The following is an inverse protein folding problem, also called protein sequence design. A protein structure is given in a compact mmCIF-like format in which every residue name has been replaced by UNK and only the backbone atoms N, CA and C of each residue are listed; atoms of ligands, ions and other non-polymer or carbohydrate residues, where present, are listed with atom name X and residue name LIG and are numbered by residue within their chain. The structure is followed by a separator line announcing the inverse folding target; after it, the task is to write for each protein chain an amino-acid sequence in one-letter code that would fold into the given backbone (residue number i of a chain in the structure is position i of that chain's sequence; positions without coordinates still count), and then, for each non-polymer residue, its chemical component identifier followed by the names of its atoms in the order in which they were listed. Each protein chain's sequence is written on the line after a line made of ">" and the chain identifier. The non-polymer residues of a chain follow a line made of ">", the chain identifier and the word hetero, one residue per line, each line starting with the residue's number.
data_IF_297669415873
#
_entry.id   IF_297669415873
#
_cell.length_a   1.000
_cell.length_b   1.000
_cell.length_c   1.000
_cell.angle_alpha   90.00
_cell.angle_beta   90.00
_cell.angle_gamma   90.00
#
_symmetry.space_group_name_H-M   'P 1'
#
loop_
_entity.id
_entity.type
_entity.pdbx_description
1 polymer ?
#
# COMPACT_ATOMS: atom_id res chain seq x y z
N UNK A 1 29.55 -4.93 -11.09
CA UNK A 1 28.54 -3.47 -10.46
C UNK A 1 27.65 -4.24 -10.83
N UNK A 2 27.38 -4.85 -12.04
CA UNK A 2 26.38 -6.17 -12.47
C UNK A 2 25.71 -7.39 -11.44
N UNK A 3 26.28 -7.76 -10.77
CA UNK A 3 26.29 -9.27 -9.68
C UNK A 3 25.50 -8.34 -8.18
N UNK A 4 25.00 -7.07 -8.65
CA UNK A 4 23.74 -7.40 -7.03
C UNK A 4 22.90 -7.45 -7.62
N UNK A 5 22.19 -7.53 -8.88
CA UNK A 5 20.61 -7.83 -9.06
C UNK A 5 20.83 -8.87 -10.02
N UNK A 6 21.49 -9.49 -10.50
CA UNK A 6 21.47 -11.06 -11.65
C UNK A 6 20.85 -12.07 -10.63
N UNK A 7 20.69 -12.00 -9.36
CA UNK A 7 20.30 -12.83 -8.55
C UNK A 7 18.71 -13.22 -8.91
N UNK A 8 17.89 -11.57 -9.74
CA UNK A 8 17.24 -11.87 -10.00
C UNK A 8 16.65 -12.67 -10.78
N UNK A 9 17.43 -12.77 -11.79
CA UNK A 9 17.21 -13.48 -12.85
C UNK A 9 17.94 -15.09 -12.95
N UNK A 10 18.28 -15.10 -12.09
CA UNK A 10 19.82 -16.46 -11.91
C UNK A 10 18.62 -17.38 -10.74
N UNK A 11 18.57 -16.86 -9.54
CA UNK A 11 18.19 -17.77 -8.47
C UNK A 11 16.69 -18.51 -8.51
N UNK A 12 16.44 -19.43 -8.10
CA UNK A 12 15.20 -20.32 -8.02
C UNK A 12 14.35 -19.28 -7.89
N UNK A 13 12.98 -19.51 -8.38
CA UNK A 13 11.83 -18.48 -8.21
C UNK A 13 11.12 -18.66 -6.85
N UNK A 14 10.92 -19.58 -6.45
CA UNK A 14 10.58 -19.86 -5.31
C UNK A 14 11.24 -19.18 -3.95
N UNK A 15 12.72 -19.74 -3.68
CA UNK A 15 13.22 -19.63 -2.75
C UNK A 15 13.62 -17.61 -3.26
N UNK A 16 13.16 -17.12 -4.30
CA UNK A 16 13.47 -15.76 -4.14
C UNK A 16 12.40 -15.04 -4.04
N UNK A 17 10.85 -15.73 -4.50
CA UNK A 17 9.77 -15.40 -3.31
C UNK A 17 10.08 -15.12 -2.51
N UNK A 18 10.10 -16.28 -1.53
CA UNK A 18 10.16 -16.31 -0.09
C UNK A 18 11.11 -15.26 0.41
N UNK A 19 12.55 -15.09 -0.14
CA UNK A 19 13.78 -14.02 0.20
C UNK A 19 13.08 -12.49 0.46
N UNK A 20 12.38 -12.56 -0.67
CA UNK A 20 11.83 -11.10 -0.91
C UNK A 20 10.62 -10.64 -0.44
N UNK A 21 9.79 -11.34 -0.02
CA UNK A 21 7.96 -11.39 0.31
C UNK A 21 8.33 -11.22 1.97
N UNK A 22 9.37 -12.25 2.32
CA UNK A 22 9.25 -12.47 4.10
C UNK A 22 9.51 -10.91 4.64
N UNK A 23 10.44 -10.55 4.34
CA UNK A 23 10.77 -8.93 4.71
C UNK A 23 9.99 -7.97 4.85
N UNK A 24 9.32 -7.76 3.64
CA UNK A 24 8.24 -6.74 3.25
C UNK A 24 6.94 -6.93 4.44
N UNK A 25 6.24 -8.54 3.94
CA UNK A 25 5.40 -8.63 5.42
C UNK A 25 5.77 -8.19 6.82
N UNK A 26 6.65 -8.65 6.96
CA UNK A 26 7.45 -8.27 8.66
C UNK A 26 7.33 -6.67 8.62
N UNK A 27 7.85 -5.93 7.77
CA UNK A 27 7.98 -4.65 7.88
C UNK A 27 6.47 -3.96 7.88
N UNK A 28 5.24 -4.57 7.14
CA UNK A 28 4.10 -4.23 6.65
C UNK A 28 3.25 -4.69 8.59
N UNK A 29 3.53 -5.55 8.95
CA UNK A 29 3.32 -5.99 10.18
C UNK A 29 3.29 -5.38 11.19
N UNK A 30 4.74 -5.03 11.52
CA UNK A 30 5.15 -4.01 12.53
C UNK A 30 4.77 -2.67 12.33
N UNK A 31 4.33 -2.23 11.20
CA UNK A 31 3.95 -0.84 10.62
C UNK A 31 2.51 -0.65 11.30
N UNK A 32 1.81 -1.63 11.02
CA UNK A 32 0.78 -1.78 11.35
C UNK A 32 0.28 -1.86 12.96
N UNK A 33 1.42 -2.68 13.58
CA UNK A 33 1.34 -2.55 15.09
C UNK A 33 1.74 -1.38 15.77
N UNK A 34 2.82 -0.82 15.45
CA UNK A 34 3.20 1.08 16.07
C UNK A 34 2.15 2.00 15.46
N UNK A 35 0.90 1.79 14.48
CA UNK A 35 -0.15 2.68 14.29
C UNK A 35 -0.88 2.85 15.71
N UNK A 36 -0.88 1.02 16.04
CA UNK A 36 -2.18 0.98 17.29
C UNK A 36 -1.51 1.22 18.69
N UNK A 37 -0.39 1.00 18.67
CA UNK A 37 0.51 1.78 19.74
C UNK A 37 0.80 2.91 20.25
N UNK A 38 0.53 3.69 19.32
CA UNK A 38 0.41 5.06 19.11
C UNK A 38 -0.88 5.46 19.27
N UNK A 39 -2.53 5.11 19.00
CA UNK A 39 -3.19 5.63 19.27
C UNK A 39 -3.72 5.07 20.94
N UNK A 40 -2.74 4.13 21.17
CA UNK A 40 -3.05 3.71 22.57
C UNK A 40 -2.49 5.03 23.80
N UNK A 41 -1.17 5.21 23.33
CA UNK A 41 -0.20 6.18 24.15
C UNK A 41 -0.90 7.64 23.56
N UNK A 42 -2.00 7.91 22.96
CA UNK A 42 -2.52 9.20 22.50
C UNK A 42 -3.70 9.02 23.83
N UNK A 43 -3.98 7.90 23.89
CA UNK A 43 -5.71 7.35 24.64
C UNK A 43 -5.19 7.67 26.10
N UNK A 44 -3.76 7.50 26.25
CA UNK A 44 -3.44 7.32 27.71
C UNK A 44 -2.86 8.61 27.84
N UNK A 45 -2.83 9.87 27.15
CA UNK A 45 -1.98 10.57 27.73
C UNK A 45 -3.01 11.86 28.00
N UNK A 46 -4.66 11.61 27.25
CA UNK A 46 -5.75 12.86 27.85
C UNK A 46 -6.98 12.20 28.78
N UNK A 47 -6.76 11.15 29.56
CA UNK A 47 -7.55 10.89 29.87
C UNK A 47 -9.10 11.05 30.37
N UNK A 48 -9.59 12.00 30.24
CA UNK A 48 -10.98 12.44 30.12
C UNK A 48 -11.10 12.92 28.77
N UNK A 49 -9.99 13.70 27.73
CA UNK A 49 -10.03 14.38 27.01
C UNK A 49 -9.49 13.47 25.86
N UNK A 50 -9.38 12.24 26.00
CA UNK A 50 -8.73 10.75 25.40
C UNK A 50 -10.10 11.34 23.96
N UNK A 51 -11.05 10.92 24.52
CA UNK A 51 -11.78 11.25 23.10
C UNK A 51 -11.65 12.21 21.91
N UNK A 52 -11.59 13.61 22.27
CA UNK A 52 -11.34 14.81 21.47
C UNK A 52 -9.91 14.35 20.51
N UNK A 53 -8.42 13.41 21.61
CA UNK A 53 -7.20 13.98 20.71
C UNK A 53 -7.45 12.69 20.28
N UNK A 54 -8.18 11.70 20.36
CA UNK A 54 -8.32 10.24 18.92
C UNK A 54 -8.86 10.57 18.27
N UNK A 55 -9.98 11.52 18.45
CA UNK A 55 -10.64 12.04 17.08
C UNK A 55 -9.99 12.78 16.38
N UNK A 56 -8.88 13.77 16.84
CA UNK A 56 -8.09 14.60 16.17
C UNK A 56 -6.93 13.83 15.43
N UNK A 57 -6.90 12.99 15.63
CA UNK A 57 -5.99 11.79 14.90
C UNK A 57 -6.53 11.50 13.98
N UNK A 58 -7.96 10.60 14.19
CA UNK A 58 -8.69 9.65 13.45
C UNK A 58 -8.68 11.25 12.14
N UNK A 59 -9.08 12.30 12.13
CA UNK A 59 -9.40 13.09 11.37
C UNK A 59 -8.30 13.64 10.21
N UNK A 60 -6.60 13.70 11.29
CA UNK A 60 -5.52 13.36 10.30
C UNK A 60 -5.11 12.17 9.43
N UNK A 61 -5.90 11.15 9.94
CA UNK A 61 -4.96 10.23 9.40
C UNK A 61 -5.37 10.29 7.80
N UNK A 62 -6.18 10.23 7.26
CA UNK A 62 -6.59 10.38 6.03
C UNK A 62 -5.71 11.24 5.14
N UNK A 63 -5.52 12.72 5.92
CA UNK A 63 -4.96 13.40 5.31
C UNK A 63 -3.10 13.52 4.98
N UNK A 64 -2.66 12.48 6.24
CA UNK A 64 -1.49 11.69 6.40
C UNK A 64 -1.17 10.60 5.26
N UNK A 65 -3.01 9.67 5.16
CA UNK A 65 -2.52 8.61 3.81
C UNK A 65 -2.55 9.36 2.79
N UNK A 66 -3.11 10.42 1.93
CA UNK A 66 -2.91 11.54 1.07
C UNK A 66 -1.23 11.91 0.63
N UNK A 67 -0.93 12.46 1.88
CA UNK A 67 0.51 12.61 1.93
C UNK A 67 1.23 11.49 1.40
N UNK A 68 1.35 10.75 1.85
CA UNK A 68 2.11 8.82 1.96
C UNK A 68 1.59 8.40 0.34
N UNK A 69 0.45 8.73 -0.31
CA UNK A 69 0.13 8.55 -1.34
C UNK A 69 0.98 8.83 -2.66
N UNK A 70 1.70 10.19 -2.38
CA UNK A 70 2.33 10.95 -3.39
C UNK A 70 3.93 10.11 -3.59
N UNK A 71 4.01 9.62 -2.40
CA UNK A 71 5.26 9.09 -1.90
C UNK A 71 5.25 7.42 -3.06
N UNK A 72 3.98 6.87 -2.74
CA UNK A 72 3.75 5.76 -3.25
C UNK A 72 3.38 5.59 -5.00
N UNK A 73 3.19 6.53 -5.51
CA UNK A 73 2.94 7.31 -6.96
C UNK A 73 4.95 6.96 -7.20
N UNK A 74 5.63 7.81 -6.49
CA UNK A 74 6.79 7.72 -6.90
C UNK A 74 7.72 6.76 -6.51
N UNK A 75 7.43 6.00 -5.68
CA UNK A 75 8.34 4.82 -5.62
C UNK A 75 7.75 3.79 -6.15
N UNK A 76 6.20 3.26 -6.95
CA UNK A 76 5.66 2.61 -7.44
C UNK A 76 6.66 2.56 -9.36
N UNK A 77 5.78 3.94 -9.50
CA UNK A 77 6.52 4.31 -11.02
C UNK A 77 7.76 4.43 -11.24
N UNK A 78 8.72 4.95 -9.98
CA UNK A 78 10.32 5.02 -10.15
C UNK A 78 10.56 3.31 -9.98
N UNK A 79 10.19 2.23 -9.06
CA UNK A 79 10.65 0.90 -8.89
C UNK A 79 10.50 0.04 -10.32
N UNK A 80 9.18 0.12 -10.90
CA UNK A 80 8.99 -0.13 -12.54
C UNK A 80 10.24 0.21 -13.31
N UNK A 81 10.59 1.30 -13.61
CA UNK A 81 11.55 1.46 -14.66
C UNK A 81 12.64 0.93 -13.92
N UNK A 82 12.95 1.31 -12.63
CA UNK A 82 14.67 0.66 -11.92
C UNK A 82 14.53 -0.85 -12.20
N UNK A 83 13.34 -1.35 -11.78
CA UNK A 83 13.70 -2.77 -12.35
C UNK A 83 13.64 -3.47 -13.69
N UNK A 84 12.84 -2.42 -14.12
CA UNK A 84 13.29 -3.22 -15.83
C UNK A 84 14.54 -2.36 -16.21
N UNK A 85 14.68 -1.69 -16.03
CA UNK A 85 16.27 -1.10 -16.57
C UNK A 85 17.57 -1.98 -16.22
N UNK A 86 17.33 -2.25 -14.87
CA UNK A 86 18.67 -3.56 -14.43
C UNK A 86 18.21 -4.40 -14.73
N UNK A 87 17.46 -5.15 -15.29
CA UNK A 87 16.93 -6.53 -16.11
C UNK A 87 17.18 -6.02 -17.60
N UNK A 88 17.29 -5.52 -18.23
CA UNK A 88 17.54 -4.79 -19.72
C UNK A 88 19.06 -4.70 -19.69
N UNK A 89 19.81 -4.54 -18.86
CA UNK A 89 20.87 -3.57 -18.38
C UNK A 89 21.38 -2.35 -18.70
N UNK A 90 20.31 -1.50 -18.82
CA UNK A 90 20.01 0.42 -19.07
C UNK A 90 20.42 0.84 -17.93
N UNK A 91 21.28 0.21 -17.17
CA UNK A 91 22.20 1.04 -15.73
C UNK A 91 21.70 2.52 -15.70
N UNK A 92 22.43 3.36 -16.65
CA UNK A 92 22.11 5.04 -16.93
C UNK A 92 20.34 5.28 -16.72
N UNK A 93 20.04 4.64 -17.51
CA UNK A 93 18.05 4.74 -17.39
C UNK A 93 17.85 4.83 -15.71
N UNK A 94 18.35 4.13 -14.96
CA UNK A 94 18.23 3.12 -13.91
C UNK A 94 18.36 4.10 -13.01
N UNK A 95 20.05 5.05 -12.96
CA UNK A 95 20.40 5.98 -12.01
C UNK A 95 19.38 7.21 -12.59
N UNK A 96 18.84 7.93 -14.06
CA UNK A 96 18.56 8.74 -14.09
C UNK A 96 17.08 8.57 -13.41
N UNK A 97 16.31 7.53 -13.20
CA UNK A 97 15.14 7.18 -12.73
C UNK A 97 14.88 7.33 -11.20
N UNK A 98 16.54 7.19 -10.26
CA UNK A 98 16.54 7.03 -9.08
C UNK A 98 16.99 8.85 -8.69
N UNK A 99 17.34 9.46 -9.89
CA UNK A 99 17.78 10.89 -9.98
C UNK A 99 16.27 11.63 -9.46
N UNK A 100 15.45 11.52 -10.45
CA UNK A 100 13.96 12.05 -10.63
C UNK A 100 12.90 11.96 -9.62
N UNK A 101 12.98 10.40 -9.11
CA UNK A 101 12.91 10.78 -7.89
C UNK A 101 12.82 11.05 -6.73
N UNK A 102 13.89 11.40 -6.70
CA UNK A 102 15.04 12.25 -5.54
C UNK A 102 14.10 14.09 -5.62
N UNK A 103 14.35 14.37 -7.00
CA UNK A 103 13.80 15.38 -7.10
C UNK A 103 12.30 15.69 -6.93
N UNK A 104 11.57 14.73 -7.42
CA UNK A 104 10.24 14.94 -7.51
C UNK A 104 9.54 14.64 -5.83
N UNK A 105 10.22 13.80 -5.17
CA UNK A 105 9.82 13.67 -3.88
C UNK A 105 9.80 15.18 -3.24
N UNK A 106 11.03 16.07 -3.69
CA UNK A 106 11.75 17.25 -2.55
C UNK A 106 10.39 17.96 -2.86
N UNK A 107 10.21 18.21 -4.94
CA UNK A 107 9.07 19.06 -5.09
C UNK A 107 7.70 18.87 -4.68
N UNK A 108 7.45 17.35 -4.45
CA UNK A 108 6.09 17.20 -4.42
C UNK A 108 6.04 17.35 -2.69
N UNK A 109 6.90 16.94 -2.04
CA UNK A 109 6.42 17.51 -0.36
C UNK A 109 6.50 18.95 -0.16
N UNK A 110 7.07 19.74 -0.76
CA UNK A 110 6.78 21.27 -0.69
C UNK A 110 5.47 21.72 -1.54
N UNK A 111 5.30 20.99 -2.44
CA UNK A 111 3.90 21.35 -3.00
C UNK A 111 2.58 21.06 -2.37
N UNK A 112 2.58 20.37 -1.62
CA UNK A 112 1.75 19.41 -0.69
C UNK A 112 1.76 20.53 0.77
N UNK A 113 2.79 20.15 1.35
CA UNK A 113 3.00 21.46 2.43
C UNK A 113 2.90 22.60 2.61
N UNK A 114 2.76 22.96 1.63
CA UNK A 114 2.45 24.80 1.31
C UNK A 114 0.97 24.63 1.72
N UNK A 115 0.41 24.03 0.48
CA UNK A 115 -0.76 24.44 0.75
C UNK A 115 -2.20 23.82 1.79
N UNK A 116 -1.15 23.12 2.24
CA UNK A 116 -1.79 22.22 3.13
C UNK A 116 -1.53 22.78 4.85
N UNK A 117 -0.70 23.78 4.74
CA UNK A 117 -0.49 24.22 5.84
C UNK A 117 -1.07 25.77 5.96
N UNK A 118 -1.11 26.45 4.46
CA UNK A 118 -1.93 27.68 4.34
C UNK A 118 -3.49 27.37 4.32
N UNK A 119 -3.90 25.92 4.52
CA UNK A 119 -5.17 25.98 4.41
C UNK A 119 -5.62 24.72 5.45
N UNK A 120 -5.08 24.87 6.43
CA UNK A 120 -4.86 23.35 7.20
C UNK A 120 -6.54 23.57 8.34
N UNK A 121 -7.16 24.74 8.62
CA UNK A 121 -8.11 24.61 9.12
C UNK A 121 -9.11 24.44 7.95
N UNK A 122 -8.92 24.61 7.25
CA UNK A 122 -10.53 24.87 6.08
C UNK A 122 -10.51 23.38 5.89
N UNK A 123 -8.97 22.68 5.56
CA UNK A 123 -9.12 20.94 5.09
C UNK A 123 -9.47 20.14 6.15
N UNK A 124 -9.33 20.14 7.55
CA UNK A 124 -9.58 19.82 8.68
C UNK A 124 -11.17 19.69 8.88
N UNK A 125 -11.64 21.21 8.49
CA UNK A 125 -13.18 21.46 8.58
C UNK A 125 -13.71 20.64 7.49
N UNK A 126 -13.37 20.52 6.09
CA UNK A 126 -14.22 19.90 5.27
C UNK A 126 -14.09 18.17 5.78
N UNK A 127 -12.86 17.97 6.53
CA UNK A 127 -12.81 16.43 6.74
C UNK A 127 -13.76 16.13 8.00
N UNK A 128 -14.73 17.16 8.94
CA UNK A 128 -15.58 16.61 10.02
C UNK A 128 -14.94 17.27 11.35
N UNK A 129 -13.71 18.07 11.23
CA UNK A 129 -13.42 18.59 12.42
C UNK A 129 -14.68 19.81 13.37
N UNK A 130 -14.73 18.97 14.62
CA UNK A 130 -15.88 20.02 15.10
C UNK A 130 -14.56 20.07 16.02
N UNK A 131 -15.43 21.94 16.93
CA UNK A 131 -14.41 22.78 17.40
C UNK A 131 -13.82 21.93 18.56
N UNK A 132 -14.31 21.27 19.06
CA UNK A 132 -13.44 20.41 20.05
C UNK A 132 -12.19 19.27 19.57
N UNK A 133 -12.39 19.05 18.71
CA UNK A 133 -11.47 17.92 18.19
C UNK A 133 -10.46 18.95 17.03
N UNK A 134 -10.99 20.03 16.88
CA UNK A 134 -9.96 21.03 15.73
C UNK A 134 -8.72 21.50 16.37
N UNK A 135 -8.42 21.45 17.80
CA UNK A 135 -6.90 21.88 18.17
C UNK A 135 -6.11 21.05 18.09
N UNK A 136 -6.95 19.24 18.17
CA UNK A 136 -5.68 18.33 18.27
C UNK A 136 -5.90 17.44 16.98
N UNK A 137 -6.20 18.18 16.27
CA UNK A 137 -6.28 18.04 14.92
C UNK A 137 -5.04 18.79 14.00
N UNK A 138 -5.17 19.70 14.14
CA UNK A 138 -4.25 20.96 14.34
C UNK A 138 -3.08 20.59 14.40
N UNK A 139 -2.84 20.28 15.88
CA UNK A 139 -1.47 20.39 16.42
C UNK A 139 -0.63 19.42 16.06
N UNK A 140 -1.37 17.79 16.09
CA UNK A 140 -0.89 16.62 14.75
C UNK A 140 -0.33 16.83 13.67
N UNK A 141 -1.30 17.41 12.90
CA UNK A 141 -1.61 17.33 11.34
C UNK A 141 -0.45 18.57 11.04
N UNK A 142 0.00 19.84 11.40
CA UNK A 142 1.20 20.59 11.28
C UNK A 142 2.60 19.83 11.50
N UNK A 143 2.84 19.35 12.67
CA UNK A 143 3.88 18.65 12.46
C UNK A 143 4.34 17.47 11.39
N UNK A 144 2.95 16.52 11.22
CA UNK A 144 3.56 15.72 9.93
C UNK A 144 3.25 16.26 8.65
N UNK A 145 2.62 17.32 8.42
CA UNK A 145 3.11 18.16 6.99
C UNK A 145 4.45 18.95 6.66
N UNK A 146 4.67 19.47 8.25
CA UNK A 146 6.16 19.94 8.20
C UNK A 146 7.33 18.22 7.89
N UNK A 147 6.62 17.68 8.06
CA UNK A 147 7.48 16.16 8.08
C UNK A 147 7.18 15.56 6.79
N UNK A 148 6.64 16.41 5.63
CA UNK A 148 6.03 15.14 4.71
C UNK A 148 6.89 14.94 3.65
N UNK A 149 8.32 16.00 3.67
CA UNK A 149 9.62 15.07 3.03
C UNK A 149 9.97 13.72 3.29
N UNK A 150 10.10 13.35 4.63
CA UNK A 150 10.57 12.19 4.95
C UNK A 150 9.77 11.12 5.20
N UNK A 151 8.67 11.51 4.82
CA UNK A 151 7.22 10.33 4.06
C UNK A 151 7.47 10.00 2.85
N UNK A 152 7.40 11.00 1.73
CA UNK A 152 7.50 11.01 0.38
C UNK A 152 8.50 10.16 0.00
N UNK A 153 9.70 10.88 0.52
CA UNK A 153 10.88 10.16 0.08
C UNK A 153 10.81 8.69 0.84
N UNK A 154 11.01 8.74 1.91
CA UNK A 154 10.63 7.17 2.21
C UNK A 154 10.09 6.12 1.60
N UNK A 155 9.28 6.61 1.68
CA UNK A 155 8.49 5.61 0.71
C UNK A 155 8.56 5.08 -0.47
N UNK A 156 9.08 6.21 -1.16
CA UNK A 156 9.55 6.45 -2.39
C UNK A 156 10.66 5.26 -2.51
N UNK A 157 11.71 5.97 -1.81
CA UNK A 157 13.22 4.62 -1.79
C UNK A 157 12.73 3.73 -0.83
N UNK A 158 11.83 3.51 -0.15
CA UNK A 158 12.00 2.05 0.27
C UNK A 158 11.06 0.92 -1.04
N UNK A 159 10.81 1.54 -1.67
CA UNK A 159 10.29 1.32 -2.90
C UNK A 159 11.39 0.81 -4.18
N UNK A 160 11.97 1.77 -4.08
CA UNK A 160 13.12 1.57 -4.49
C UNK A 160 14.40 0.79 -4.65
N UNK A 161 14.51 0.21 -3.13
CA UNK A 161 15.38 -0.64 -2.82
C UNK A 161 14.72 -2.09 -2.90
N UNK A 162 13.70 -2.11 -2.67
CA UNK A 162 13.01 -3.29 -3.51
C UNK A 162 13.43 -4.11 -4.78
N UNK A 163 13.12 -2.93 -5.45
CA UNK A 163 12.94 -3.18 -7.00
C UNK A 163 14.32 -3.54 -7.37
N UNK A 164 15.45 -3.10 -6.35
CA UNK A 164 17.31 -3.27 -6.52
C UNK A 164 17.33 -5.03 -5.75
N UNK A 165 16.06 -5.43 -5.05
CA UNK A 165 16.10 -6.79 -4.75
C UNK A 165 16.54 -6.98 -3.34
N UNK A 166 17.04 -5.46 -2.99
CA UNK A 166 17.22 -5.44 -0.96
C UNK A 166 15.64 -5.40 -0.45
N UNK A 167 15.09 -6.42 -0.29
CA UNK A 167 14.06 -6.35 0.60
C UNK A 167 14.15 -6.24 1.95
N UNK A 168 15.38 -7.04 2.69
CA UNK A 168 15.91 -6.80 3.97
C UNK A 168 16.11 -5.67 4.26
N UNK A 169 16.42 -4.16 3.49
CA UNK A 169 17.59 -3.09 4.14
C UNK A 169 15.75 -2.08 3.69
N UNK A 170 14.93 -2.61 2.97
CA UNK A 170 13.47 -1.67 3.30
C UNK A 170 12.84 -2.41 4.22
N UNK A 171 12.83 -3.40 4.67
CA UNK A 171 12.40 -3.99 6.14
C UNK A 171 13.27 -3.19 7.18
N UNK A 172 14.39 -3.14 7.04
CA UNK A 172 15.59 -2.34 8.69
C UNK A 172 14.85 -1.17 8.64
N UNK A 173 14.48 -0.26 7.24
CA UNK A 173 14.01 1.07 7.13
C UNK A 173 12.45 0.71 7.72
N UNK A 174 11.65 -0.11 7.78
CA UNK A 174 10.35 -0.04 8.45
C UNK A 174 10.79 -0.63 10.34
N UNK A 175 11.67 -1.51 10.31
CA UNK A 175 11.52 -1.50 11.96
C UNK A 175 12.06 -0.63 12.66
N UNK A 176 13.54 0.48 11.92
CA UNK A 176 13.94 1.49 12.95
C UNK A 176 12.82 2.71 13.03
N UNK A 177 11.84 3.01 11.58
CA UNK A 177 10.70 4.34 12.08
C UNK A 177 9.66 3.31 13.19
N UNK A 178 9.35 2.26 12.89
CA UNK A 178 8.45 2.24 14.12
C UNK A 178 9.31 1.68 15.07
N UNK A 179 10.18 1.32 15.56
CA UNK A 179 10.95 0.76 16.83
C UNK A 179 11.46 2.46 17.51
N UNK A 180 11.50 3.18 16.49
CA UNK A 180 11.89 4.67 16.98
C UNK A 180 11.11 5.18 17.84
N UNK A 181 9.41 5.23 17.01
CA UNK A 181 8.53 5.78 17.31
C UNK A 181 7.90 5.49 18.47
N UNK A 182 7.40 3.82 18.71
CA UNK A 182 7.10 3.28 19.83
C UNK A 182 7.86 3.91 20.99
N UNK A 183 9.26 4.16 20.99
CA UNK A 183 9.99 4.36 21.98
C UNK A 183 10.19 5.96 22.26
N UNK A 184 9.82 6.91 21.28
CA UNK A 184 9.82 8.31 21.17
C UNK A 184 8.49 8.55 22.24
N UNK A 185 7.86 8.20 21.08
CA UNK A 185 5.92 8.39 21.61
C UNK A 185 5.82 8.93 23.33
N UNK A 186 6.43 7.53 24.38
CA UNK A 186 5.88 8.07 25.77
C UNK A 186 6.90 8.79 26.14
N UNK A 187 8.23 8.78 25.72
CA UNK A 187 9.52 10.09 26.03
C UNK A 187 8.55 11.39 25.63
N UNK A 188 8.45 11.43 24.49
CA UNK A 188 7.94 12.86 24.27
C UNK A 188 6.54 13.43 24.79
N UNK A 189 5.69 12.33 24.97
CA UNK A 189 4.47 12.68 25.15
C UNK A 189 4.07 12.77 26.89
N UNK A 190 4.65 12.03 27.70
CA UNK A 190 4.27 11.83 28.65
C UNK A 190 5.47 12.75 29.45
N UNK A 191 7.06 11.95 29.17
CA UNK A 191 8.12 12.48 29.45
C UNK A 191 8.52 13.86 29.35
N UNK A 192 8.43 14.51 28.42
CA UNK A 192 8.17 16.25 27.93
C UNK A 192 6.75 17.25 28.42
N UNK A 193 5.94 16.46 28.35
CA UNK A 193 4.35 16.69 28.51
C UNK A 193 3.72 17.62 27.26
N UNK A 194 3.88 16.60 25.71
CA UNK A 194 4.45 17.16 24.39
C UNK A 194 2.25 16.85 23.81
N UNK A 195 2.09 15.60 24.77
CA UNK A 195 1.12 15.44 24.25
C UNK A 195 0.71 14.01 22.87
N UNK A 196 -0.48 15.13 22.31
CA UNK A 196 -0.74 14.90 20.68
C UNK A 196 0.40 15.75 19.58
N UNK A 197 1.01 16.63 19.99
CA UNK A 197 2.50 17.05 19.46
C UNK A 197 3.39 16.43 19.63
N UNK A 198 3.59 15.96 20.88
CA UNK A 198 4.93 14.31 21.42
C UNK A 198 4.70 13.39 20.04
N UNK A 199 3.04 12.88 20.02
CA UNK A 199 3.04 11.86 19.00
C UNK A 199 3.63 12.05 17.20
N UNK A 200 2.65 13.05 17.07
CA UNK A 200 3.49 13.73 15.73
C UNK A 200 4.92 14.00 15.35
N UNK A 201 5.56 14.09 16.71
CA UNK A 201 7.07 15.00 16.67
C UNK A 201 7.81 13.50 16.52
N UNK A 202 7.53 12.45 17.17
CA UNK A 202 8.07 11.56 17.43
C UNK A 202 7.79 10.29 16.43
N UNK A 203 6.54 10.61 15.13
CA UNK A 203 6.63 10.01 14.02
C UNK A 203 7.56 10.53 13.18
N UNK A 204 7.53 11.96 13.12
CA UNK A 204 8.01 12.76 12.28
C UNK A 204 9.73 12.43 12.06
N UNK A 205 10.25 12.11 13.45
CA UNK A 205 11.79 11.83 13.99
C UNK A 205 11.93 10.87 13.58
N UNK A 206 11.00 9.58 13.58
CA UNK A 206 11.01 8.26 13.57
C UNK A 206 11.19 8.13 11.54
N UNK A 207 10.75 8.73 10.91
CA UNK A 207 11.01 8.54 9.52
C UNK A 207 11.42 9.71 8.71
N UNK A 208 11.95 10.59 9.91
CA UNK A 208 13.49 11.29 9.67
C UNK A 208 14.31 10.30 9.81
N UNK A 209 14.69 9.91 10.58
CA UNK A 209 16.09 8.83 10.80
C UNK A 209 16.11 7.93 9.48
N UNK A 210 14.75 6.85 9.38
CA UNK A 210 14.55 5.97 8.47
C UNK A 210 14.90 6.28 7.10
N UNK A 211 14.45 7.83 6.77
CA UNK A 211 14.62 8.41 5.34
C UNK A 211 16.32 8.49 5.60
N UNK A 212 16.53 9.42 6.09
CA UNK A 212 17.94 9.56 6.10
C UNK A 212 18.66 8.47 6.08
N UNK A 213 18.73 7.04 6.46
CA UNK A 213 19.31 5.63 6.67
C UNK A 213 19.10 4.98 5.55
N UNK A 214 17.81 5.23 4.91
CA UNK A 214 18.06 5.01 2.68
C UNK A 214 18.50 6.13 2.13
N UNK A 215 18.64 7.26 2.57
CA UNK A 215 19.47 8.60 1.59
C UNK A 215 20.72 7.80 1.71
N UNK A 216 21.89 7.51 2.80
CA UNK A 216 23.38 7.23 2.98
C UNK A 216 23.19 6.07 2.60
N UNK A 217 21.92 4.79 2.23
CA UNK A 217 22.22 3.99 1.33
C UNK A 217 22.74 3.91 -0.36
N UNK A 218 21.93 5.17 -0.40
CA UNK A 218 21.96 5.40 -1.84
C UNK A 218 23.06 6.61 -2.50
N UNK A 219 23.32 7.43 -1.03
CA UNK A 219 24.68 7.84 -1.32
C UNK A 219 25.86 7.23 -1.34
N UNK A 220 26.31 6.27 -0.33
CA UNK A 220 27.56 5.20 -0.38
C UNK A 220 27.07 4.29 -1.84
N UNK A 221 26.45 4.58 -2.71
CA UNK A 221 26.78 3.26 -3.98
C UNK A 221 26.49 1.37 -3.64
N UNK A 222 26.14 1.40 -2.12
CA UNK A 222 26.03 0.27 -1.64
C UNK A 222 24.80 -0.57 -2.69
N UNK A 223 23.73 0.04 -3.65
CA UNK A 223 23.40 -0.53 -4.18
C UNK A 223 23.54 -0.97 -5.50
N UNK A 224 22.38 -1.67 -6.62
CA UNK A 224 22.67 -1.57 -7.99
C UNK A 224 22.78 -0.96 -8.61
N UNK A 225 21.81 0.16 -8.55
CA UNK A 225 21.61 1.71 -9.06
C UNK A 225 22.30 3.02 -8.09
N UNK A 226 23.36 3.59 -8.66
CA UNK A 226 24.12 4.67 -7.81
C UNK A 226 23.29 5.82 -8.25
N UNK A 227 23.24 7.25 -7.07
CA UNK A 227 22.99 7.83 -7.20
C UNK A 227 24.10 8.72 -7.77
N UNK A 228 23.54 10.04 -8.27
CA UNK A 228 24.32 10.89 -9.39
C UNK A 228 23.45 11.94 -9.11
N UNK A 229 24.17 13.12 -8.66
CA UNK A 229 23.68 14.66 -8.22
C UNK A 229 23.15 14.75 -9.78
N UNK A 230 23.75 14.97 -11.04
CA UNK A 230 23.75 15.39 -12.33
C UNK A 230 22.53 14.69 -13.12
N UNK A 231 21.51 13.72 -12.58
CA UNK A 231 20.91 13.33 -12.52
C UNK A 231 19.02 13.27 -11.50
N UNK A 232 19.82 14.69 -10.73
CA UNK A 232 18.55 15.33 -10.27
C UNK A 232 17.80 16.59 -11.33
N UNK A 233 18.08 16.59 -12.82
CA UNK A 233 17.92 17.22 -13.70
C UNK A 233 16.51 16.39 -14.06
N UNK A 234 15.60 16.94 -14.05
CA UNK A 234 13.79 16.55 -14.17
C UNK A 234 13.99 16.32 -15.69
N UNK A 235 13.79 14.44 -16.02
CA UNK A 235 13.51 14.31 -17.64
C UNK A 235 12.04 13.98 -17.50
N UNK A 236 11.46 14.69 -18.33
CA UNK A 236 10.43 14.94 -18.83
C UNK A 236 9.40 13.50 -18.82
N UNK A 237 10.32 12.70 -20.11
CA UNK A 237 9.77 11.17 -20.05
C UNK A 237 9.49 10.13 -19.14
N UNK A 238 11.08 10.21 -18.36
CA UNK A 238 10.94 9.85 -16.96
C UNK A 238 9.76 10.21 -16.32
N UNK A 239 9.51 11.14 -15.80
CA UNK A 239 8.61 11.70 -15.30
C UNK A 239 7.27 11.68 -15.30
N UNK A 240 6.99 11.86 -16.75
CA UNK A 240 5.57 10.87 -17.22
C UNK A 240 5.44 9.51 -17.35
N UNK A 241 6.60 8.68 -17.14
CA UNK A 241 6.33 7.51 -17.36
C UNK A 241 6.21 7.28 -15.53
N UNK A 242 7.20 7.22 -14.23
CA UNK A 242 6.77 7.78 -13.32
C UNK A 242 5.74 8.05 -12.37
N UNK A 243 4.90 8.98 -13.14
CA UNK A 243 3.79 9.46 -13.02
C UNK A 243 2.12 8.64 -13.65
N UNK A 244 2.83 8.22 -14.83
CA UNK A 244 1.71 7.44 -15.51
C UNK A 244 1.56 5.43 -14.93
N UNK A 245 2.30 5.50 -14.60
CA UNK A 245 2.21 4.22 -13.76
C UNK A 245 2.24 3.93 -12.36
N UNK A 246 2.71 5.05 -11.52
CA UNK A 246 2.36 5.54 -10.03
C UNK A 246 0.65 5.73 -10.03
N UNK A 247 0.31 6.69 -10.83
CA UNK A 247 -1.28 6.93 -10.77
C UNK A 247 -2.07 6.15 -9.93
N UNK A 248 -2.16 4.70 -10.65
CA UNK A 248 -2.88 3.44 -10.45
C UNK A 248 -3.19 3.22 -8.84
N UNK A 249 -1.85 3.31 -8.05
CA UNK A 249 -1.70 3.33 -6.54
C UNK A 249 -1.81 4.35 -6.14
N UNK A 250 -1.73 5.83 -6.70
CA UNK A 250 -2.62 6.32 -5.72
C UNK A 250 -4.02 6.43 -5.77
N UNK A 251 -4.74 6.52 -7.02
CA UNK A 251 -5.95 6.54 -7.57
C UNK A 251 -6.65 5.23 -6.06
N UNK A 252 -5.97 3.78 -6.31
CA UNK A 252 -6.51 2.91 -5.09
C UNK A 252 -6.16 3.26 -3.71
N UNK A 253 -5.06 4.06 -3.40
CA UNK A 253 -5.37 4.60 -2.06
C UNK A 253 -6.63 5.59 -1.89
N UNK A 254 -6.90 6.68 -2.91
CA UNK A 254 -7.86 7.18 -2.81
C UNK A 254 -9.10 7.16 -2.77
N UNK A 255 -9.56 5.58 -3.83
CA UNK A 255 -10.65 4.97 -3.93
C UNK A 255 -10.70 3.87 -2.15
N UNK A 256 -9.76 3.90 -1.74
CA UNK A 256 -10.47 2.93 -0.43
C UNK A 256 -10.54 4.19 0.57
N UNK A 257 -10.59 5.57 0.62
CA UNK A 257 -11.19 6.33 1.18
C UNK A 257 -12.25 6.79 1.10
N UNK A 258 -13.05 7.30 -0.15
CA UNK A 258 -13.76 7.40 -1.01
C UNK A 258 -14.93 6.12 -0.58
N UNK A 259 -14.50 4.82 -0.92
CA UNK A 259 -15.24 3.72 -0.55
C UNK A 259 -15.89 3.95 1.04
N UNK A 260 -15.09 4.08 1.65
CA UNK A 260 -15.41 4.37 3.14
C UNK A 260 -16.31 5.25 3.15
N UNK A 261 -16.61 5.91 3.11
CA UNK A 261 -17.67 6.89 3.41
C UNK A 261 -18.89 6.79 2.84
N UNK A 262 -19.20 5.68 1.51
CA UNK A 262 -20.19 4.95 1.35
C UNK A 262 -20.90 4.08 1.97
N UNK A 263 -19.63 3.30 2.40
CA UNK A 263 -20.34 1.77 3.51
C UNK A 263 -20.40 2.77 4.53
N UNK A 264 -19.78 3.84 5.59
CA UNK A 264 -20.76 3.94 6.72
C UNK A 264 -21.98 4.50 6.45
N UNK A 265 -21.80 5.26 5.44
CA UNK A 265 -23.39 5.61 5.93
C UNK A 265 -24.11 5.08 5.09
N UNK A 266 -24.24 3.65 4.61
CA UNK A 266 -25.13 2.49 4.65
C UNK A 266 -25.08 1.89 5.47
N UNK A 267 -23.92 1.59 6.39
CA UNK A 267 -24.06 1.03 7.39
C UNK A 267 -24.66 1.94 8.55
N UNK A 268 -24.90 3.10 8.96
CA UNK A 268 -25.63 4.12 9.72
C UNK A 268 -26.91 4.02 9.28
N UNK A 269 -27.46 3.91 8.06
CA UNK A 269 -28.88 3.90 7.27
C UNK A 269 -29.17 2.94 7.90
N UNK A 270 -28.88 1.63 7.56
CA UNK A 270 -29.45 0.14 7.70
C UNK A 270 -29.16 -0.52 9.03
N UNK A 271 -27.92 -0.45 9.74
CA UNK A 271 -27.72 -1.46 10.22
C UNK A 271 -27.15 -0.40 11.80
N UNK A 272 -27.33 0.91 11.93
CA UNK A 272 -27.31 2.03 12.90
C UNK A 272 -25.61 1.59 13.39
N UNK A 273 -25.34 2.18 14.63
CA UNK A 273 -23.94 2.02 15.48
C UNK A 273 -23.60 0.81 15.89
N UNK A 274 -24.09 -0.08 15.95
CA UNK A 274 -23.24 -1.90 16.14
C UNK A 274 -23.39 -2.17 14.52
N UNK A 275 -23.64 -2.04 13.74
CA UNK A 275 -22.99 -2.42 12.85
C UNK A 275 -21.53 -1.89 11.96
N UNK A 276 -21.52 -0.07 12.52
CA UNK A 276 -20.37 0.25 12.31
C UNK A 276 -19.17 0.21 12.74
N UNK A 277 -19.73 -0.25 14.12
CA UNK A 277 -18.63 -1.00 15.49
C UNK A 277 -18.30 -1.99 14.62
N UNK A 278 -18.81 -3.20 14.39
CA UNK A 278 -18.69 -4.91 13.95
C UNK A 278 -17.32 -4.71 12.38
N UNK A 279 -18.50 -3.54 11.48
CA UNK A 279 -17.34 -3.18 10.40
C UNK A 279 -16.08 -3.02 10.67
N UNK A 280 -15.79 -2.17 11.72
CA UNK A 280 -14.48 -1.53 12.02
C UNK A 280 -13.86 -2.62 12.69
N UNK A 281 -14.29 -3.35 13.27
CA UNK A 281 -13.61 -4.92 13.80
C UNK A 281 -13.39 -5.43 12.58
N UNK A 282 -14.14 -5.78 12.00
CA UNK A 282 -13.39 -6.70 10.73
C UNK A 282 -12.73 -6.48 9.84
N UNK A 283 -13.19 -4.97 9.59
CA UNK A 283 -11.61 -4.21 8.84
C UNK A 283 -10.11 -4.91 9.93
N UNK A 284 -10.19 -4.41 10.68
CA UNK A 284 -9.13 -4.48 11.34
C UNK A 284 -8.49 -5.92 11.69
N UNK A 285 -9.39 -6.94 11.65
CA UNK A 285 -8.89 -8.40 11.75
C UNK A 285 -8.52 -8.38 10.13
N UNK A 286 -9.06 -7.93 8.81
CA UNK A 286 -9.24 -8.59 8.01
C UNK A 286 -7.28 -7.66 7.63
N UNK A 287 -7.10 -6.61 7.76
CA UNK A 287 -5.76 -5.92 7.50
C UNK A 287 -4.43 -6.65 8.08
N UNK A 288 -4.85 -7.98 9.16
CA UNK A 288 -3.43 -9.04 9.25
C UNK A 288 -3.49 -10.51 8.17
N UNK A 289 -4.43 -10.34 7.26
CA UNK A 289 -4.42 -11.31 6.32
C UNK A 289 -4.22 -10.37 4.94
N UNK A 290 -4.79 -9.71 5.17
CA UNK A 290 -4.37 -8.36 3.61
C UNK A 290 -2.96 -7.63 3.79
N UNK A 291 -2.50 -7.56 4.35
CA UNK A 291 -1.23 -6.97 4.76
C UNK A 291 -0.42 -7.92 3.75
N UNK A 292 -0.27 -9.68 4.65
CA UNK A 292 0.54 -10.65 4.28
C UNK A 292 0.30 -10.87 2.20
N UNK A 293 -0.64 -10.56 2.01
CA UNK A 293 -0.99 -10.55 0.72
C UNK A 293 -0.47 -9.60 -0.25
N UNK A 294 0.08 -7.91 0.20
CA UNK A 294 0.55 -7.14 -0.48
C UNK A 294 2.31 -7.07 -0.01
N UNK A 295 2.32 -8.21 1.02
CA UNK A 295 4.15 -8.33 1.37
C UNK A 295 3.76 -9.43 -0.15
N UNK A 296 3.39 -10.42 -0.16
CA UNK A 296 3.78 -11.28 -1.58
C UNK A 296 3.89 -10.47 -2.60
N UNK A 297 3.00 -9.86 -3.04
CA UNK A 297 2.63 -8.61 -4.18
C UNK A 297 3.92 -7.49 -4.32
N UNK A 298 4.33 -7.52 -3.20
CA UNK A 298 5.30 -6.18 -3.22
C UNK A 298 6.83 -6.94 -3.32
N UNK A 299 7.21 -8.43 -2.89
CA UNK A 299 7.72 -9.01 -3.30
C UNK A 299 8.53 -9.81 -4.82
N UNK A 300 6.99 -10.11 -5.28
CA UNK A 300 6.90 -10.21 -7.02
C UNK A 300 7.20 -9.02 -7.89
N UNK A 301 7.16 -7.46 -7.11
CA UNK A 301 6.84 -6.86 -8.46
C UNK A 301 8.86 -6.80 -8.92
N UNK A 302 10.01 -6.71 -7.91
CA UNK A 302 11.34 -6.69 -8.90
C UNK A 302 11.23 -7.90 -9.50
N UNK A 303 10.44 -9.12 -9.26
CA UNK A 303 11.35 -10.27 -10.24
C UNK A 303 10.85 -9.73 -11.55
N UNK A 304 9.46 -9.55 -11.32
CA UNK A 304 8.96 -9.52 -13.06
C UNK A 304 9.25 -8.45 -13.67
N UNK A 305 9.74 -7.43 -13.07
CA UNK A 305 10.56 -6.44 -13.53
C UNK A 305 11.65 -6.03 -14.10
N UNK A 306 12.60 -7.15 -13.51
CA UNK A 306 13.66 -7.44 -14.00
C UNK A 306 14.02 -8.77 -14.56
N UNK A 307 12.95 -9.82 -15.07
CA UNK A 307 12.98 -10.91 -16.04
C UNK A 307 12.24 -10.03 -17.01
N UNK A 308 11.69 -9.11 -17.07
CA UNK A 308 11.15 -8.30 -18.18
C UNK A 308 12.16 -7.70 -18.90
N UNK A 309 12.43 -7.01 -18.02
CA UNK A 309 14.05 -6.53 -18.95
C UNK A 309 14.78 -7.32 -19.45
N UNK A 310 14.99 -8.49 -18.63
CA UNK A 310 16.16 -9.51 -19.40
C UNK A 310 15.32 -10.37 -20.46
N UNK A 311 14.13 -10.60 -20.72
CA UNK A 311 13.23 -11.15 -21.48
C UNK A 311 13.22 -12.15 -20.81
N UNK A 312 13.12 -12.57 -20.12
CA UNK A 312 13.14 -13.94 -19.06
C UNK A 312 11.55 -14.27 -19.04
N UNK A 313 10.54 -14.16 -19.81
CA UNK A 313 8.76 -14.54 -19.65
C UNK A 313 8.48 -15.62 -18.92
N UNK A 314 9.66 -17.05 -19.30
CA UNK A 314 9.00 -18.46 -18.57
C UNK A 314 9.02 -18.02 -16.82
N UNK A 315 10.07 -16.79 -16.71
CA UNK A 315 10.77 -16.91 -15.34
C UNK A 315 9.28 -16.12 -14.41
N UNK A 316 9.09 -15.08 -15.28
CA UNK A 316 7.67 -14.37 -14.78
C UNK A 316 6.41 -15.34 -14.53
N UNK A 317 6.00 -16.04 -15.41
CA UNK A 317 5.17 -17.01 -15.53
C UNK A 317 5.09 -17.62 -14.33
N UNK A 318 6.39 -18.20 -14.17
CA UNK A 318 6.46 -19.14 -12.75
C UNK A 318 5.98 -18.15 -12.05
N UNK A 319 6.92 -17.01 -11.57
CA UNK A 319 6.73 -16.22 -10.72
C UNK A 319 4.96 -15.87 -9.91
N UNK A 320 4.62 -15.47 -11.25
CA UNK A 320 2.82 -14.83 -11.23
C UNK A 320 2.30 -16.00 -10.45
N UNK A 321 2.65 -17.28 -11.33
CA UNK A 321 1.55 -18.76 -10.68
C UNK A 321 2.02 -19.41 -9.53
N UNK A 322 3.48 -18.82 -8.95
CA UNK A 322 3.72 -18.90 -7.54
C UNK A 322 3.11 -18.13 -6.69
N UNK A 323 3.17 -16.86 -7.04
CA UNK A 323 2.29 -15.50 -5.98
C UNK A 323 1.10 -16.10 -5.80
N UNK A 324 0.38 -15.93 -7.35
CA UNK A 324 -1.02 -16.50 -6.82
C UNK A 324 -1.31 -17.55 -5.96
N UNK A 325 -0.88 -18.97 -6.35
CA UNK A 325 -0.88 -19.90 -5.35
C UNK A 325 -0.99 -19.67 -3.56
N UNK A 326 0.47 -19.09 -3.59
CA UNK A 326 0.31 -18.26 -2.18
C UNK A 326 -0.45 -17.41 -1.66
N UNK A 327 -0.92 -16.58 -2.48
CA UNK A 327 -1.64 -15.49 -1.69
C UNK A 327 -3.15 -16.04 -1.90
N UNK A 328 -4.05 -16.96 -2.75
CA UNK A 328 -5.29 -17.09 -2.68
C UNK A 328 -5.17 -18.31 -1.32
N UNK A 329 -4.32 -19.50 -1.49
CA UNK A 329 -3.90 -20.30 -0.16
C UNK A 329 -3.96 -19.31 1.10
N UNK A 330 -3.16 -18.46 0.92
CA UNK A 330 -3.04 -17.39 2.48
C UNK A 330 -4.40 -16.82 2.60
N UNK A 331 -5.02 -16.23 1.69
CA UNK A 331 -6.26 -15.74 1.85
C UNK A 331 -7.45 -17.01 2.03
N UNK A 332 -7.57 -17.95 1.89
CA UNK A 332 -8.64 -19.14 2.03
C UNK A 332 -7.89 -19.42 3.81
N UNK A 333 -6.94 -19.36 3.99
CA UNK A 333 -6.38 -20.11 5.40
C UNK A 333 -6.81 -19.00 6.41
N UNK A 334 -6.47 -17.49 5.59
CA UNK A 334 -7.20 -16.50 6.55
C UNK A 334 -8.54 -16.77 7.01
N UNK A 335 -9.27 -17.08 5.72
CA UNK A 335 -11.04 -17.18 6.29
C UNK A 335 -11.60 -18.20 6.90
N UNK A 336 -10.50 -19.49 6.51
CA UNK A 336 -10.77 -20.58 7.27
C UNK A 336 -10.76 -19.93 8.92
N UNK A 337 -9.19 -19.67 9.18
CA UNK A 337 -9.46 -19.34 10.61
C UNK A 337 -10.50 -18.04 11.41
N UNK A 338 -10.61 -17.27 10.77
CA UNK A 338 -11.88 -16.34 11.06
C UNK A 338 -12.85 -16.87 11.39
N UNK A 339 -13.29 -17.69 10.61
CA UNK A 339 -14.61 -18.35 10.63
C UNK A 339 -14.46 -19.36 11.53
N UNK A 340 -13.17 -20.10 11.92
CA UNK A 340 -13.36 -21.04 12.96
C UNK A 340 -13.61 -20.32 14.41
N UNK A 341 -12.81 -19.13 14.71
CA UNK A 341 -12.49 -18.31 15.69
C UNK A 341 -13.74 -17.13 15.33
N UNK A 342 -14.35 -16.80 14.75
CA UNK A 342 -15.43 -15.64 14.61
C UNK A 342 -15.48 -15.20 16.04
N UNK A 343 -16.67 -16.12 17.06
CA UNK A 343 -16.86 -15.58 17.94
C UNK A 343 -15.88 -15.24 19.46
N UNK A 344 -14.60 -16.26 19.28
CA UNK A 344 -13.19 -15.92 20.44
C UNK A 344 -12.92 -14.31 19.42
N UNK A 345 -13.02 -13.83 18.34
CA UNK A 345 -12.07 -13.14 17.88
C UNK A 345 -13.04 -11.92 18.01
N UNK A 346 -14.65 -11.60 17.82
CA UNK A 346 -15.41 -10.43 18.08
C UNK A 346 -15.65 -10.35 19.79
N UNK A 347 -15.54 -10.99 20.46
CA UNK A 347 -15.87 -11.16 22.12
C UNK A 347 -14.46 -10.70 22.31
N UNK A 348 -12.99 -10.18 21.83
CA UNK A 348 -12.13 -9.60 22.11
C UNK A 348 -12.54 -8.38 21.95
N UNK A 349 -13.68 -7.57 21.69
CA UNK A 349 -13.64 -6.37 21.25
C UNK A 349 -14.95 -5.49 21.80
N UNK A 350 -16.08 -7.08 22.33
CA UNK A 350 -17.39 -6.45 22.76
C UNK A 350 -18.18 -7.89 22.94
N UNK A 351 -18.25 -7.88 24.31
CA UNK A 351 -19.40 -9.03 24.77
C UNK A 351 -20.63 -8.56 24.64
N UNK A 352 -20.81 -8.00 24.10
CA UNK A 352 -22.66 -7.33 23.70
C UNK A 352 -23.16 -8.36 23.01
N UNK A 353 -24.43 -9.21 23.27
CA UNK A 353 -25.08 -9.93 22.29
C UNK A 353 -25.08 -9.97 21.00
N UNK A 354 -26.35 -8.74 21.13
CA UNK A 354 -26.09 -8.08 19.84
C UNK A 354 -24.96 -7.36 18.36
N UNK A 355 -23.72 -7.52 19.72
CA UNK A 355 -22.67 -6.53 18.45
C UNK A 355 -21.96 -8.43 18.19
N UNK A 356 -22.29 -9.09 18.90
CA UNK A 356 -21.85 -10.54 18.15
C UNK A 356 -22.50 -11.46 17.44
N UNK A 357 -23.40 -10.96 17.64
CA UNK A 357 -25.02 -12.00 16.82
C UNK A 357 -24.55 -11.05 15.33
N UNK A 358 -24.86 -9.78 14.95
CA UNK A 358 -24.80 -9.28 13.80
C UNK A 358 -23.02 -9.56 13.41
N UNK A 359 -21.95 -9.62 14.58
CA UNK A 359 -20.70 -9.30 14.15
C UNK A 359 -20.23 -10.81 13.22
N UNK A 360 -21.08 -12.09 13.58
CA UNK A 360 -20.78 -13.40 13.47
C UNK A 360 -21.73 -13.29 12.30
N UNK A 361 -22.82 -12.86 11.86
CA UNK A 361 -23.48 -12.33 10.56
C UNK A 361 -22.79 -12.66 9.15
N UNK A 362 -22.24 -10.75 9.21
CA UNK A 362 -21.15 -10.24 8.48
C UNK A 362 -20.15 -10.46 8.62
N UNK A 363 -19.69 -11.43 9.13
CA UNK A 363 -18.09 -12.07 9.05
C UNK A 363 -18.62 -13.27 7.93
N UNK A 364 -19.67 -14.02 8.02
CA UNK A 364 -19.91 -15.13 7.24
C UNK A 364 -20.20 -14.33 5.84
N UNK A 365 -20.57 -13.25 5.59
CA UNK A 365 -20.93 -12.88 4.65
C UNK A 365 -19.81 -12.10 3.76
N UNK A 366 -19.37 -11.17 4.65
CA UNK A 366 -18.31 -9.90 3.74
C UNK A 366 -17.29 -10.75 3.39
N UNK A 367 -16.67 -11.47 4.14
CA UNK A 367 -14.86 -12.23 4.57
C UNK A 367 -14.99 -13.36 3.03
N UNK A 368 -16.21 -13.84 2.25
CA UNK A 368 -16.19 -15.09 1.44
C UNK A 368 -15.60 -14.76 -0.01
N UNK A 369 -15.78 -13.58 0.32
CA UNK A 369 -14.25 -12.92 -1.47
C UNK A 369 -12.73 -13.23 -0.88
N UNK A 370 -12.33 -13.15 0.35
CA UNK A 370 -11.19 -12.67 1.02
C UNK A 370 -9.65 -13.69 -0.16
N UNK A 371 -10.15 -15.45 -0.41
CA UNK A 371 -9.42 -15.94 -1.22
C UNK A 371 -9.13 -15.28 -3.02
N UNK A 372 -10.18 -14.41 -3.57
CA UNK A 372 -10.31 -14.22 -4.66
C UNK A 372 -9.35 -12.35 -5.20
N UNK A 373 -9.14 -11.70 -3.27
CA UNK A 373 -8.30 -10.82 -3.47
C UNK A 373 -6.61 -11.14 -4.07
N UNK A 374 -6.47 -11.63 -3.84
CA UNK A 374 -4.67 -12.08 -4.04
C UNK A 374 -4.51 -11.78 -5.41
N UNK A 375 -5.59 -12.59 -6.55
CA UNK A 375 -5.86 -12.45 -7.97
C UNK A 375 -5.77 -10.99 -8.28
N UNK A 376 -6.36 -10.03 -7.69
CA UNK A 376 -6.41 -8.74 -8.29
C UNK A 376 -5.02 -8.08 -7.74
N UNK A 377 -4.86 -7.87 -6.45
CA UNK A 377 -3.14 -7.59 -5.74
C UNK A 377 -1.96 -7.92 -7.36
N UNK A 378 -2.22 -9.49 -7.27
CA UNK A 378 -0.64 -10.36 -7.61
C UNK A 378 -1.17 -9.20 -9.44
N UNK A 379 -1.83 -9.31 -10.23
CA UNK A 379 -2.23 -8.69 -11.22
C UNK A 379 -2.19 -7.52 -11.46
N UNK A 380 -2.77 -6.69 -10.50
CA UNK A 380 -2.00 -5.00 -10.41
C UNK A 380 -0.77 -4.75 -10.72
N UNK A 381 -0.05 -5.58 -9.48
CA UNK A 381 1.76 -5.20 -9.32
C UNK A 381 2.42 -5.65 -10.54
N UNK A 382 1.79 -7.18 -10.76
CA UNK A 382 2.63 -7.79 -12.20
C UNK A 382 2.53 -5.91 -13.74
N UNK A 383 0.52 -5.74 -13.62
CA UNK A 383 1.19 -4.53 -14.37
C UNK A 383 1.80 -3.55 -14.50
N UNK A 384 1.81 -3.18 -13.09
CA UNK A 384 2.94 -1.75 -12.66
C UNK A 384 4.61 -2.57 -13.25
N UNK A 385 4.65 -3.78 -12.50
CA UNK A 385 6.09 -3.84 -12.80
C UNK A 385 6.71 -3.79 -14.60
N UNK A 386 5.40 -4.07 -15.05
CA UNK A 386 5.68 -4.54 -16.85
C UNK A 386 5.66 -3.04 -17.20
N UNK A 387 5.32 -1.76 -16.32
CA UNK A 387 4.73 -0.31 -16.86
C UNK A 387 4.05 -0.12 -17.84
N UNK A 388 2.75 -1.19 -17.41
CA UNK A 388 1.22 -1.16 -18.47
C UNK A 388 0.70 -0.13 -17.10
N UNK A 389 0.75 0.90 -17.92
CA UNK A 389 -0.24 1.69 -16.91
C UNK A 389 -1.99 2.05 -16.97
N UNK A 390 -2.26 1.54 -18.20
CA UNK A 390 -3.75 1.54 -18.27
C UNK A 390 -4.37 0.43 -17.97
N UNK A 391 -3.99 -1.03 -17.69
CA UNK A 391 -4.78 -1.63 -16.57
C UNK A 391 -4.39 -2.07 -15.27
N UNK A 392 -2.86 -1.28 -15.02
CA UNK A 392 -2.98 -1.25 -14.00
C UNK A 392 -3.90 -0.50 -12.85
N UNK A 393 -3.96 1.25 -13.72
CA UNK A 393 -5.03 1.69 -13.68
C UNK A 393 -6.62 1.15 -13.19
N UNK A 394 -6.55 0.58 -14.44
CA UNK A 394 -8.21 0.35 -14.54
C UNK A 394 -8.56 -0.60 -13.01
N UNK A 395 -7.54 -1.82 -13.04
CA UNK A 395 -7.68 -2.67 -11.71
C UNK A 395 -7.67 -2.02 -10.72
N UNK A 396 -6.44 -0.86 -10.44
CA UNK A 396 -6.68 -0.11 -9.26
C UNK A 396 -8.62 0.13 -8.77
N UNK A 397 -9.02 0.52 -9.86
CA UNK A 397 -10.18 1.61 -9.61
C UNK A 397 -11.64 0.20 -9.41
N UNK A 398 -11.57 -0.77 -10.01
CA UNK A 398 -12.27 -2.23 -10.57
C UNK A 398 -12.84 -2.28 -8.66
N UNK A 399 -11.88 -3.24 -7.83
CA UNK A 399 -12.74 -3.05 -6.73
C UNK A 399 -13.74 -2.45 -5.94
N UNK A 400 -13.22 -1.15 -5.53
CA UNK A 400 -13.59 -0.61 -4.91
C UNK A 400 -14.72 0.64 -5.44
N UNK A 401 -14.44 1.30 -6.82
CA UNK A 401 -15.80 2.55 -7.06
C UNK A 401 -15.61 2.10 -8.07
N UNK A 402 -15.44 0.65 -8.95
CA UNK A 402 -16.51 0.41 -10.25
C UNK A 402 -17.02 -0.58 -9.74
N UNK A 403 -17.12 -1.72 -8.99
CA UNK A 403 -18.06 -2.65 -8.15
C UNK A 403 -18.59 -2.18 -6.75
N UNK A 404 -17.57 -1.85 -6.16
CA UNK A 404 -18.24 -1.97 -4.52
C UNK A 404 -19.17 -0.63 -4.16
N UNK A 405 -18.41 0.39 -4.72
CA UNK A 405 -19.45 1.82 -4.75
C UNK A 405 -20.91 1.62 -5.01
N UNK A 406 -20.54 1.27 -6.29
CA UNK A 406 -22.34 1.01 -6.82
C UNK A 406 -23.15 -0.10 -6.14
N UNK A 407 -22.61 -1.43 -5.90
CA UNK A 407 -22.98 -2.42 -5.23
C UNK A 407 -23.50 -2.11 -3.98
N UNK A 408 -22.72 -1.48 -2.77
CA UNK A 408 -23.37 -0.45 -1.35
C UNK A 408 -24.45 0.19 -1.75
N UNK A 409 -24.56 1.07 -2.93
CA UNK A 409 -25.59 2.01 -3.08
C UNK A 409 -26.94 1.43 -3.42
N UNK A 410 -27.09 0.07 -4.31
CA UNK A 410 -28.44 -0.77 -4.51
C UNK A 410 -28.39 -1.45 -3.85
N UNK A 411 -27.68 -2.47 -3.37
CA UNK A 411 -27.68 -3.65 -2.93
C UNK A 411 -28.95 -3.51 -1.59
N UNK A 412 -28.18 -2.54 -0.17
CA UNK A 412 -28.99 -2.54 0.92
C UNK A 412 -30.64 -2.07 0.08
N UNK A 413 -30.76 -1.35 -0.64
CA UNK A 413 -32.52 -0.66 -0.91
C UNK A 413 -33.14 -2.04 -1.48
N UNK A 414 -32.69 -3.97 -1.69
CA UNK A 414 -32.91 -4.69 -1.43
C UNK A 414 -33.39 -5.87 -0.55
N UNK A 415 -32.01 -5.47 0.16
CA UNK A 415 -31.43 -6.52 1.21
C UNK A 415 -31.27 -6.05 2.55
N UNK A 416 -31.09 -4.74 2.61
CA UNK A 416 -30.96 -3.78 3.92
C UNK A 416 -29.06 -4.28 4.44
N UNK A 417 -29.42 -4.61 5.29
CA UNK A 417 -27.92 -4.55 6.30
C UNK A 417 -26.99 -5.55 5.31
N UNK A 418 -27.50 -6.64 4.75
CA UNK A 418 -27.45 -8.56 4.31
C UNK A 418 -26.44 -7.50 2.95
N UNK A 419 -27.20 -6.31 2.18
CA UNK A 419 -27.04 -5.88 1.23
C UNK A 419 -25.64 -5.47 1.19
N UNK A 420 -25.30 -4.73 2.40
CA UNK A 420 -23.62 -4.26 2.28
C UNK A 420 -22.65 -4.88 2.30
N UNK A 421 -23.25 -6.42 3.28
CA UNK A 421 -22.23 -7.17 4.11
C UNK A 421 -21.92 -7.73 2.78
N UNK A 422 -22.81 -8.40 1.39
CA UNK A 422 -23.29 -8.47 0.03
C UNK A 422 -22.65 -8.50 -0.78
N UNK A 423 -22.29 -6.43 -1.03
CA UNK A 423 -22.05 -6.06 -1.57
C UNK A 423 -20.21 -6.50 -2.03
N UNK A 424 -19.38 -6.80 -0.76
CA UNK A 424 -17.82 -7.48 -0.55
C UNK A 424 -18.29 -8.02 -1.76
N UNK A 425 -18.08 -9.43 -1.14
CA UNK A 425 -17.50 -10.53 -2.22
C UNK A 425 -18.67 -10.97 -3.27
N UNK A 426 -19.36 -9.78 -4.10
CA UNK A 426 -19.74 -9.95 -5.42
C UNK A 426 -19.03 -8.87 -5.70
N UNK A 427 -18.08 -7.82 -4.81
CA UNK A 427 -17.15 -6.99 -5.65
C UNK A 427 -15.92 -8.07 -6.26
N UNK A 428 -15.60 -8.65 -5.09
CA UNK A 428 -14.12 -9.24 -5.06
C UNK A 428 -14.12 -10.38 -6.35
N UNK A 429 -15.35 -10.64 -6.55
CA UNK A 429 -15.63 -11.90 -7.70
C UNK A 429 -15.59 -11.30 -8.70
N UNK A 430 -16.03 -9.95 -8.98
CA UNK A 430 -15.94 -8.99 -10.04
C UNK A 430 -14.38 -8.60 -10.50
N UNK A 431 -14.35 -7.92 -9.53
CA UNK A 431 -12.72 -7.83 -9.47
C UNK A 431 -11.87 -8.96 -9.55
N UNK A 432 -12.22 -10.29 -9.62
CA UNK A 432 -11.28 -11.22 -9.45
C UNK A 432 -11.59 -11.58 -10.97
N UNK A 433 -12.63 -11.79 -11.87
CA UNK A 433 -13.08 -12.03 -13.12
C UNK A 433 -12.38 -11.20 -13.76
N UNK A 434 -12.26 -9.74 -13.78
CA UNK A 434 -11.79 -8.81 -14.53
C UNK A 434 -10.13 -9.05 -14.92
N UNK A 435 -9.49 -9.63 -13.24
CA UNK A 435 -8.32 -9.42 -13.66
C UNK A 435 -7.91 -10.55 -13.65
N UNK A 436 -8.59 -11.91 -13.83
CA UNK A 436 -8.42 -13.04 -14.62
C UNK A 436 -7.94 -12.78 -16.24
N UNK A 437 -9.31 -12.19 -16.67
CA UNK A 437 -9.27 -11.91 -17.59
C UNK A 437 -7.97 -11.00 -18.74
N UNK A 438 -7.70 -9.90 -17.65
CA UNK A 438 -6.54 -9.36 -18.12
C UNK A 438 -5.21 -9.85 -17.86
N UNK A 439 -4.90 -10.88 -17.03
CA UNK A 439 -3.61 -11.19 -16.57
C UNK A 439 -3.48 -12.56 -17.29
N UNK A 440 -4.96 -12.90 -17.90
CA UNK A 440 -4.67 -14.52 -18.83
C UNK A 440 -4.37 -14.31 -20.07
N UNK A 441 -4.31 -12.58 -21.06
CA UNK A 441 -4.00 -12.63 -21.88
C UNK A 441 -2.71 -12.44 -22.12
N UNK A 442 -2.25 -11.72 -21.19
CA UNK A 442 -0.67 -11.21 -20.74
C UNK A 442 0.30 -12.80 -20.62
N UNK A 443 -0.32 -13.54 -19.55
CA UNK A 443 -0.09 -14.86 -19.31
C UNK A 443 0.68 -15.94 -20.48
N UNK A 444 -0.81 -15.99 -21.45
CA UNK A 444 -0.49 -16.05 -22.80
C UNK A 444 0.38 -15.89 -23.60
N UNK A 445 0.80 -14.51 -23.49
CA UNK A 445 1.64 -14.31 -24.59
C UNK A 445 3.38 -14.75 -23.98
N UNK A 446 3.17 -14.73 -22.62
CA UNK A 446 4.35 -15.11 -22.07
C UNK A 446 4.66 -16.66 -21.95
N UNK A 447 4.02 -17.01 -22.07
CA UNK A 447 3.94 -19.05 -22.59
C UNK A 447 4.32 -19.13 -24.11
N UNK A 448 3.61 -18.38 -24.78
CA UNK A 448 3.87 -18.58 -26.15
C UNK A 448 5.22 -18.42 -26.56
N UNK A 449 6.36 -17.55 -25.89
CA UNK A 449 7.25 -16.96 -25.81
C UNK A 449 8.39 -17.39 -25.06
N UNK A 450 8.63 -18.72 -24.90
CA UNK A 450 9.64 -19.03 -23.73
C UNK A 450 10.93 -19.02 -24.46
N UNK A 451 11.64 -18.83 -23.66
CA UNK A 451 13.18 -18.33 -23.57
C UNK A 451 13.99 -19.30 -25.35
N UNK A 452 14.19 -18.46 -26.50
CA UNK A 452 14.60 -18.62 -27.80
C UNK A 452 15.27 -17.89 -28.21
N UNK A 453 16.60 -17.91 -28.05
CA UNK A 453 17.51 -17.25 -29.03
C UNK A 453 16.60 -16.30 -30.40
N UNK A 454 16.78 -15.06 -29.66
CA UNK A 454 16.67 -14.09 -31.31
C UNK A 454 15.80 -13.03 -31.73
N UNK A 455 14.58 -13.22 -31.32
CA UNK A 455 13.20 -12.54 -31.36
C UNK A 455 12.49 -12.30 -30.29
N UNK A 456 12.98 -11.21 -30.01
CA UNK A 456 13.13 -9.89 -28.99
C UNK A 456 12.35 -8.81 -29.48
N UNK A 457 11.69 -8.51 -30.50
CA UNK A 457 11.02 -7.36 -31.49
C UNK A 457 9.50 -8.08 -31.36
N UNK A 458 9.17 -9.30 -31.75
CA UNK A 458 7.80 -10.01 -31.41
C UNK A 458 6.84 -10.03 -30.76
N UNK A 459 7.83 -9.93 -29.44
CA UNK A 459 6.99 -10.59 -27.89
C UNK A 459 6.67 -9.34 -27.25
N UNK A 460 7.54 -7.72 -27.53
CA UNK A 460 7.46 -6.64 -27.09
C UNK A 460 6.23 -6.43 -28.03
N UNK A 461 6.00 -6.30 -29.32
CA UNK A 461 5.12 -5.98 -29.99
C UNK A 461 3.35 -6.82 -29.48
N UNK A 462 3.63 -7.95 -29.18
CA UNK A 462 2.62 -8.60 -28.54
C UNK A 462 2.28 -8.47 -27.33
N UNK A 463 3.19 -8.07 -26.63
CA UNK A 463 2.51 -7.80 -25.22
C UNK A 463 2.03 -6.00 -25.44
N UNK A 464 2.37 -5.38 -26.50
CA UNK A 464 2.15 -4.03 -26.71
C UNK A 464 0.44 -3.92 -27.33
N UNK A 465 0.37 -4.90 -27.93
CA UNK A 465 -1.02 -5.07 -28.72
C UNK A 465 -2.28 -5.68 -28.45
N UNK A 466 -2.18 -6.88 -27.42
CA UNK A 466 -2.49 -7.35 -26.74
C UNK A 466 -2.86 -7.00 -25.70
N UNK A 467 -2.85 -5.55 -25.05
CA UNK A 467 -3.07 -5.08 -23.42
C UNK A 467 -3.79 -3.93 -24.20
N UNK A 468 -3.94 -3.18 -25.53
CA UNK A 468 -4.69 -1.88 -25.81
C UNK A 468 -5.92 -2.37 -25.80
#
# INVERSE_FOLDING_TARGET
>A
MEEKSEFLGKENVGKLLFKLSTPVIIGMLVQALYNVVDTFFVGQAYGTESVQAIGGLSIAFPIQMIIMAFGVVLGTGGSSIISRALGAKELVKAEIALGNVFSLSLILSILIAVPCLLFLDLILGIFGATPGIMPYAVEYLEYIILGAIFFVFGVAVQNIVRAEGNARLAMNAMLIGAGLNIILDPILMFGFGMGVQGAATATVLSQAVSSVWLLQYCLKGKGAVHFKSRYMKLDLKIVKEIGSIGVGSFVMQVSASVMMIFVYNALATYGGDVAIAVFGTIIKVNSFIFLPLLGMAFGLQPIVGYNYGAKQFGRIAEAVKLTLMATMSFGTFGLIMIYLFTGQILGLFSADPQYLDVGKHAVRIMLLGMPLIGLNVVSMTVFQALGKARPSFLLSLSRQVLFLIPLVVILPGYFELDGVWAAYPISDLLAFLLSGYLLLRVYRIFKEHPVSSGIGAGAEFAVSRGVE
#
